data_IF_208072584051
#
_entry.id   IF_208072584051
#
_cell.length_a   1.000
_cell.length_b   1.000
_cell.length_c   1.000
_cell.angle_alpha   90.00
_cell.angle_beta   90.00
_cell.angle_gamma   90.00
#
_symmetry.space_group_name_H-M   'P 1'
#
loop_
_entity.id
_entity.type
_entity.pdbx_description
1 polymer ?
#
# COMPACT_ATOMS: atom_id res chain seq x y z
N UNK A 1 -3.87 -26.21 -5.07
CA UNK A 1 -3.03 -26.17 -3.91
C UNK A 1 -2.41 -25.05 -3.91
N UNK A 2 -2.41 -24.06 -2.76
CA UNK A 2 -1.64 -22.39 -2.59
C UNK A 2 -0.39 -22.91 -2.22
N UNK A 3 0.63 -22.25 -3.06
CA UNK A 3 1.75 -21.52 -2.62
C UNK A 3 2.49 -20.86 -1.85
N UNK A 4 2.74 -20.48 -0.74
CA UNK A 4 3.30 -19.65 0.12
C UNK A 4 4.45 -19.00 -0.30
N UNK A 5 4.19 -18.02 -0.77
CA UNK A 5 5.84 -17.60 -1.52
C UNK A 5 6.38 -16.16 -0.15
N UNK A 6 7.40 -16.31 0.11
CA UNK A 6 7.89 -15.51 0.83
C UNK A 6 9.10 -14.54 0.26
N UNK A 7 9.71 -12.89 0.44
CA UNK A 7 10.40 -12.27 -0.68
C UNK A 7 10.97 -11.45 0.92
N UNK A 8 12.31 -12.00 1.26
CA UNK A 8 12.84 -10.76 2.03
C UNK A 8 14.23 -9.97 1.44
N UNK A 9 14.06 -9.00 2.05
CA UNK A 9 15.48 -7.90 1.40
C UNK A 9 15.36 -7.15 2.43
N UNK A 10 16.89 -7.25 2.86
CA UNK A 10 17.12 -6.24 3.73
C UNK A 10 18.45 -6.07 4.04
N UNK A 11 18.21 -4.77 3.36
CA UNK A 11 19.46 -4.02 3.16
C UNK A 11 19.97 -2.59 4.18
N UNK A 12 20.57 -1.73 4.31
CA UNK A 12 21.24 -0.90 5.42
C UNK A 12 19.56 0.23 5.22
N UNK A 13 19.23 0.73 3.92
CA UNK A 13 18.35 1.69 3.93
C UNK A 13 16.92 1.03 3.17
N UNK A 14 16.83 -0.16 3.11
CA UNK A 14 15.62 -0.43 3.15
C UNK A 14 15.22 -2.04 2.94
N UNK A 15 13.97 -2.40 3.93
CA UNK A 15 13.86 -3.32 3.93
C UNK A 15 12.56 -3.86 2.86
N UNK A 16 12.30 -4.69 2.53
CA UNK A 16 10.94 -5.67 1.90
C UNK A 16 10.62 -6.66 2.43
N UNK A 17 9.61 -6.87 2.78
CA UNK A 17 9.36 -8.20 3.41
C UNK A 17 7.49 -8.59 2.19
N UNK A 18 7.68 -9.55 1.61
CA UNK A 18 5.94 -9.97 0.64
C UNK A 18 6.02 -11.39 0.62
N UNK A 19 4.87 -11.19 1.44
CA UNK A 19 4.17 -12.93 1.56
C UNK A 19 2.97 -12.86 0.79
N UNK A 20 3.25 -14.05 0.50
CA UNK A 20 1.80 -14.30 -0.84
C UNK A 20 1.61 -15.79 -0.25
N UNK A 21 0.24 -15.83 -0.15
CA UNK A 21 -0.39 -16.97 0.66
C UNK A 21 -1.70 -17.28 -0.42
N UNK A 22 -2.19 -18.08 -1.69
CA UNK A 22 -3.25 -18.01 -2.26
C UNK A 22 -3.69 -16.72 -2.58
N UNK A 23 -4.79 -16.15 -2.42
CA UNK A 23 -5.34 -14.91 -2.79
C UNK A 23 -4.85 -13.96 -1.95
N UNK A 24 -4.03 -13.99 -1.05
CA UNK A 24 -3.55 -13.51 0.39
C UNK A 24 -2.17 -13.08 0.28
N UNK A 25 -2.29 -11.51 0.10
CA UNK A 25 -0.73 -11.03 -0.37
C UNK A 25 -0.62 -9.57 1.06
N UNK A 26 0.94 -10.13 1.19
CA UNK A 26 0.90 -8.62 2.42
C UNK A 26 2.21 -8.39 1.87
N UNK A 27 2.58 -7.08 1.52
CA UNK A 27 3.64 -6.30 1.33
C UNK A 27 4.00 -5.80 2.39
N UNK A 28 5.06 -5.31 2.66
CA UNK A 28 6.03 -4.49 3.32
C UNK A 28 6.95 -3.67 3.24
N UNK A 29 6.73 -2.62 2.63
CA UNK A 29 8.48 -1.95 2.27
C UNK A 29 8.58 -0.62 3.60
N UNK A 30 9.78 -0.90 4.12
CA UNK A 30 10.11 -0.05 5.28
C UNK A 30 11.59 0.46 4.98
N UNK A 31 11.58 2.06 4.66
CA UNK A 31 12.53 2.80 4.35
C UNK A 31 13.15 3.85 4.78
N UNK A 32 14.20 4.59 4.91
CA UNK A 32 14.29 5.18 6.25
C UNK A 32 13.39 6.60 6.74
N UNK A 33 12.92 6.56 5.58
CA UNK A 33 12.12 7.94 5.24
C UNK A 33 10.24 7.99 5.03
N UNK A 34 10.09 6.30 4.55
CA UNK A 34 8.93 6.06 3.69
C UNK A 34 8.53 4.59 4.79
N UNK A 35 7.21 4.25 4.93
CA UNK A 35 6.66 2.80 4.93
C UNK A 35 5.59 2.55 3.87
N UNK A 36 5.73 1.77 3.41
CA UNK A 36 4.78 1.39 2.62
C UNK A 36 4.24 -0.20 2.83
N UNK A 37 3.38 -0.54 3.12
CA UNK A 37 2.24 -1.67 3.45
C UNK A 37 1.44 -1.70 2.61
N UNK A 38 1.09 -3.04 2.05
CA UNK A 38 0.00 -3.66 1.22
C UNK A 38 -0.61 -4.71 1.56
N UNK A 39 -2.07 -4.98 1.82
CA UNK A 39 -2.79 -5.84 1.77
C UNK A 39 -4.00 -6.28 1.69
N UNK A 40 -4.04 -7.51 0.85
CA UNK A 40 -4.90 -8.14 0.09
C UNK A 40 -5.48 -9.37 0.54
N UNK A 41 -6.31 -9.48 0.69
CA UNK A 41 -6.77 -10.91 0.86
C UNK A 41 -8.09 -10.96 0.02
N UNK A 42 -8.95 -12.45 -0.30
CA UNK A 42 -9.83 -12.33 -0.65
C UNK A 42 -11.44 -10.93 -1.08
N UNK A 43 -11.75 -10.15 0.30
CA UNK A 43 -12.70 -9.43 -0.26
C UNK A 43 -12.04 -8.04 0.16
N UNK A 44 -11.08 -7.99 0.95
CA UNK A 44 -9.97 -6.67 1.45
C UNK A 44 -9.04 -6.23 0.66
N UNK A 45 -8.96 -4.94 0.62
CA UNK A 45 -7.12 -4.40 -0.03
C UNK A 45 -7.49 -3.51 0.84
N UNK A 46 -6.05 -3.12 1.63
CA UNK A 46 -5.80 -2.43 2.49
C UNK A 46 -3.88 -1.45 1.83
N UNK A 47 -4.15 -0.53 1.76
CA UNK A 47 -2.85 0.10 1.17
C UNK A 47 -2.11 1.53 2.12
N UNK A 48 -1.31 1.33 2.65
CA UNK A 48 -0.68 2.47 3.56
C UNK A 48 0.39 3.05 3.19
N UNK A 49 0.83 4.43 2.98
CA UNK A 49 2.18 5.02 2.92
C UNK A 49 2.15 5.63 3.70
N UNK A 50 3.32 5.61 4.35
CA UNK A 50 3.37 6.17 5.81
C UNK A 50 5.25 7.41 5.79
N UNK A 51 4.85 8.51 5.77
CA UNK A 51 6.34 9.36 5.46
C UNK A 51 6.35 10.39 6.44
N UNK A 52 7.12 11.28 6.21
CA UNK A 52 7.79 12.56 7.27
C UNK A 52 6.55 13.50 6.70
N UNK A 53 6.61 13.28 5.37
CA UNK A 53 5.77 14.88 4.87
C UNK A 53 4.18 14.29 4.11
N UNK A 54 4.26 12.99 3.99
CA UNK A 54 2.63 12.13 3.07
C UNK A 54 2.66 11.40 4.17
N UNK A 55 1.36 11.40 4.03
CA UNK A 55 0.08 9.90 4.96
C UNK A 55 -1.20 9.73 3.95
N UNK A 56 -0.94 8.44 3.14
CA UNK A 56 -1.80 8.04 2.45
C UNK A 56 -2.04 6.80 2.93
N UNK A 57 -3.88 6.25 3.06
CA UNK A 57 -4.57 5.07 3.49
C UNK A 57 -5.38 5.18 2.90
N UNK A 58 -5.74 4.12 2.42
CA UNK A 58 -6.24 3.57 1.47
C UNK A 58 -7.14 2.20 1.62
N UNK A 59 -8.62 1.72 1.97
CA UNK A 59 -9.01 0.96 2.41
C UNK A 59 -10.33 0.64 1.88
N UNK A 60 -10.16 -1.00 1.04
CA UNK A 60 -11.52 -0.89 0.45
C UNK A 60 -12.36 -2.91 1.00
N UNK A 61 -13.39 -2.47 1.62
CA UNK A 61 -13.80 -3.72 1.75
C UNK A 61 -15.33 -3.79 0.80
N UNK A 62 -15.63 -5.03 0.69
CA UNK A 62 -17.40 -4.85 0.21
C UNK A 62 -18.28 -3.67 0.53
N UNK A 63 -18.03 -3.20 1.60
CA UNK A 63 -19.46 -1.81 1.88
C UNK A 63 -18.54 -0.68 1.26
N UNK A 64 -17.25 -0.82 0.70
CA UNK A 64 -16.58 0.47 -0.33
C UNK A 64 -15.37 0.62 0.25
N UNK A 65 -15.19 1.83 -0.17
CA UNK A 65 -13.77 2.38 -0.15
C UNK A 65 -13.56 4.05 0.43
N UNK A 66 -12.55 3.47 1.36
CA UNK A 66 -12.48 4.71 2.24
C UNK A 66 -10.84 5.75 2.01
N UNK A 67 -10.68 6.61 1.41
CA UNK A 67 -9.10 7.35 1.59
C UNK A 67 -9.27 8.07 2.88
N UNK A 68 -8.12 7.83 2.89
CA UNK A 68 -7.30 9.24 3.86
C UNK A 68 -6.34 9.91 3.22
N UNK A 69 -6.27 10.98 3.13
CA UNK A 69 -5.17 11.63 2.50
C UNK A 69 -4.49 12.50 3.14
N UNK A 70 -2.54 13.09 3.90
CA UNK A 70 -2.28 13.84 4.60
C UNK A 70 -1.25 14.17 3.75
N UNK A 71 -1.03 15.71 3.02
CA UNK A 71 0.55 15.59 2.73
C UNK A 71 0.59 17.24 3.34
N UNK A 72 2.08 17.81 3.28
CA UNK A 72 2.89 19.05 3.65
C UNK A 72 2.75 19.75 2.28
N UNK A 73 2.54 20.61 1.97
CA UNK A 73 3.24 21.53 1.15
C UNK A 73 2.92 21.10 -0.82
N UNK A 74 2.98 21.83 -1.46
CA UNK A 74 2.41 21.26 -2.79
C UNK A 74 2.89 20.59 -3.57
N UNK A 75 3.72 20.36 -3.45
CA UNK A 75 4.88 18.94 -4.18
C UNK A 75 4.54 17.69 -3.57
N UNK A 76 4.54 17.50 -2.66
CA UNK A 76 3.54 16.46 -1.59
C UNK A 76 2.33 15.72 -1.78
N UNK A 77 1.28 17.31 -1.89
CA UNK A 77 -0.14 16.88 -2.23
C UNK A 77 0.30 15.98 -3.80
N UNK A 78 0.92 16.36 -4.77
CA UNK A 78 0.78 16.07 -5.77
C UNK A 78 1.34 15.16 -6.12
N UNK A 79 2.13 14.92 -5.07
CA UNK A 79 2.84 13.23 -5.15
C UNK A 79 1.16 12.20 -4.59
N UNK A 80 0.67 12.82 -3.37
CA UNK A 80 -0.17 12.11 -2.85
C UNK A 80 -1.44 11.69 -3.98
N UNK A 81 -1.90 12.32 -4.80
CA UNK A 81 -2.51 12.84 -5.44
C UNK A 81 -2.55 11.49 -6.68
N UNK A 82 -1.22 11.33 -7.39
CA UNK A 82 -0.91 10.21 -7.97
C UNK A 82 -0.73 9.27 -7.66
N UNK A 83 -0.67 8.95 -6.31
CA UNK A 83 -0.55 7.58 -5.70
C UNK A 83 -1.71 7.18 -5.35
N UNK A 84 -2.68 7.77 -4.89
CA UNK A 84 -3.90 7.79 -4.66
C UNK A 84 -4.33 6.79 -6.05
N UNK A 85 -4.26 7.93 -6.91
CA UNK A 85 -4.95 7.52 -8.56
C UNK A 85 -4.45 5.95 -8.63
N UNK A 86 -3.26 5.93 -8.50
CA UNK A 86 -2.10 4.62 -9.07
C UNK A 86 -3.24 3.36 -8.59
N UNK A 87 -3.01 3.29 -7.13
CA UNK A 87 -3.56 2.66 -5.96
C UNK A 87 -4.87 2.49 -6.27
N UNK A 88 -6.13 3.36 -6.60
CA UNK A 88 -7.21 3.04 -7.00
C UNK A 88 -7.99 2.74 -8.17
N UNK A 89 -7.01 2.48 -9.21
CA UNK A 89 -7.02 1.58 -10.55
C UNK A 89 -6.44 0.31 -9.96
N UNK A 90 -5.48 0.18 -9.28
CA UNK A 90 -5.43 -0.94 -8.91
C UNK A 90 -6.27 -2.17 -8.21
N UNK A 91 -7.03 -1.25 -7.40
CA UNK A 91 -8.34 -1.66 -6.31
C UNK A 91 -9.27 -2.03 -7.84
N UNK A 92 -9.15 -1.66 -9.01
CA UNK A 92 -10.33 -1.50 -9.92
C UNK A 92 -11.74 -1.20 -9.41
N UNK A 93 -11.50 0.29 -8.58
CA UNK A 93 -12.37 0.76 -8.14
C UNK A 93 -13.63 1.34 -9.24
N UNK A 94 -14.89 1.07 -8.95
CA UNK A 94 -15.78 1.71 -9.93
C UNK A 94 -16.39 0.66 -11.25
N UNK A 95 -15.92 -0.33 -10.73
CA UNK A 95 -16.50 -1.52 -11.84
C UNK A 95 -15.98 -2.17 -11.70
#
# INVERSE_FOLDING_TARGET
MAKKKVVKIDTDNIDVNLEKDGTNIKLDIDTKNIDIKYIKDEVNKEFSLDGKNIDVHINKTPEGVEVKVDAKGVFWKAVAKRVVKFILRRFKLGK
#
